data_IF_019589418374
#
_entry.id   IF_019589418374
#
_cell.length_a   1.000
_cell.length_b   1.000
_cell.length_c   1.000
_cell.angle_alpha   90.00
_cell.angle_beta   90.00
_cell.angle_gamma   90.00
#
_symmetry.space_group_name_H-M   'P 1'
#
loop_
_entity.id
_entity.type
_entity.pdbx_description
1 polymer ?
#
# COMPACT_ATOMS: atom_id res chain seq x y z
N UNK A 1 9.34 47.68 77.24
CA UNK A 1 9.89 46.48 77.12
C UNK A 1 10.10 46.22 75.81
N UNK A 2 11.01 46.34 75.16
CA UNK A 2 11.80 46.06 73.40
C UNK A 2 11.21 44.64 72.99
N UNK A 3 10.91 44.66 71.55
CA UNK A 3 11.06 43.30 71.16
C UNK A 3 11.96 44.01 69.79
N UNK A 4 12.95 43.42 69.34
CA UNK A 4 13.68 43.58 68.33
C UNK A 4 12.82 42.73 67.14
N UNK A 5 12.61 43.67 66.07
CA UNK A 5 12.06 43.77 64.69
C UNK A 5 13.34 42.71 63.60
N UNK A 6 13.27 41.53 63.47
CA UNK A 6 14.54 40.95 62.87
C UNK A 6 13.95 41.14 61.09
N UNK A 7 15.19 42.01 60.70
CA UNK A 7 15.09 42.51 59.12
C UNK A 7 15.38 41.22 58.46
N UNK A 8 14.50 40.28 57.52
CA UNK A 8 14.83 39.55 56.95
C UNK A 8 15.23 39.78 55.51
N UNK A 9 16.52 40.11 55.35
CA UNK A 9 17.28 39.88 54.10
C UNK A 9 17.18 38.96 53.40
N UNK A 10 16.39 39.66 52.07
CA UNK A 10 16.03 38.97 51.13
C UNK A 10 17.62 38.74 50.12
N UNK A 11 18.01 37.33 50.04
CA UNK A 11 19.42 36.83 49.26
C UNK A 11 18.98 37.19 47.83
N UNK A 12 19.84 37.44 46.99
CA UNK A 12 20.01 37.38 45.31
C UNK A 12 19.10 36.15 45.59
N UNK A 13 18.18 35.88 44.29
CA UNK A 13 17.60 34.88 43.53
C UNK A 13 18.55 34.50 42.40
N UNK A 14 18.99 33.06 42.22
CA UNK A 14 19.71 32.47 41.19
C UNK A 14 18.72 33.04 39.79
N UNK A 15 19.62 33.14 39.03
CA UNK A 15 19.11 33.41 37.28
C UNK A 15 18.39 32.53 36.98
N UNK A 16 17.48 32.75 37.00
CA UNK A 16 16.40 31.25 35.74
C UNK A 16 17.07 31.39 34.81
N UNK A 17 17.51 30.11 34.27
CA UNK A 17 18.14 29.73 33.25
C UNK A 17 16.87 29.95 32.00
N UNK A 18 17.24 30.48 31.18
CA UNK A 18 16.53 30.78 29.88
C UNK A 18 16.39 29.29 28.62
N UNK A 19 15.36 28.19 29.33
CA UNK A 19 15.35 27.09 28.38
C UNK A 19 14.10 27.60 27.11
N UNK A 20 14.35 28.94 27.02
CA UNK A 20 13.35 29.60 25.87
C UNK A 20 13.73 28.78 24.69
N UNK A 21 15.08 28.62 24.11
CA UNK A 21 15.59 27.85 23.04
C UNK A 21 16.08 26.11 23.34
N UNK A 22 15.72 25.26 24.00
CA UNK A 22 16.27 23.93 24.30
C UNK A 22 14.76 23.03 23.68
N UNK A 23 13.43 23.45 24.84
CA UNK A 23 12.56 22.86 24.90
C UNK A 23 11.76 23.09 23.52
N UNK A 24 11.90 24.32 22.82
CA UNK A 24 11.11 24.17 21.33
C UNK A 24 11.68 23.25 19.64
N UNK A 25 13.23 23.81 20.12
CA UNK A 25 13.87 22.63 19.15
C UNK A 25 13.67 21.15 18.97
N UNK A 26 13.70 20.95 20.28
CA UNK A 26 13.32 19.27 20.90
C UNK A 26 11.74 19.18 20.45
N UNK A 27 10.96 20.33 20.26
CA UNK A 27 9.55 19.86 20.02
C UNK A 27 9.17 19.67 18.94
N UNK A 28 9.72 20.79 18.25
CA UNK A 28 9.75 20.81 16.50
C UNK A 28 10.74 19.82 16.37
N UNK A 29 11.81 19.68 16.32
CA UNK A 29 12.24 18.05 15.96
C UNK A 29 11.66 16.96 16.04
N UNK A 30 10.68 16.66 17.19
CA UNK A 30 9.92 15.44 17.38
C UNK A 30 8.48 15.50 16.35
N UNK A 31 7.98 16.62 16.43
CA UNK A 31 6.56 16.62 15.36
C UNK A 31 7.27 16.49 14.41
N UNK A 32 8.55 17.21 13.37
CA UNK A 32 8.95 17.03 12.19
C UNK A 32 9.37 15.23 11.83
N UNK A 33 9.97 14.93 12.71
CA UNK A 33 10.15 13.61 12.76
C UNK A 33 8.54 12.43 12.61
N UNK A 34 7.89 12.96 13.90
CA UNK A 34 6.39 12.72 13.81
C UNK A 34 5.89 12.27 12.34
N UNK A 35 5.88 13.72 11.95
CA UNK A 35 5.42 14.35 10.73
C UNK A 35 5.74 13.10 9.49
N UNK A 36 7.11 13.06 9.33
CA UNK A 36 8.25 12.55 8.55
C UNK A 36 7.66 11.10 8.33
N UNK A 37 7.60 10.20 9.62
CA UNK A 37 7.02 8.90 10.16
C UNK A 37 5.72 8.45 9.44
N UNK A 38 4.45 9.26 10.03
CA UNK A 38 3.39 9.56 9.43
C UNK A 38 3.21 9.75 7.62
N UNK A 39 4.10 10.33 7.15
CA UNK A 39 4.16 10.41 5.72
C UNK A 39 4.54 9.08 4.78
N UNK A 40 5.84 8.84 5.51
CA UNK A 40 6.66 7.74 5.33
C UNK A 40 5.46 6.27 5.38
N UNK A 41 4.74 5.93 5.91
CA UNK A 41 4.02 5.40 6.53
C UNK A 41 2.48 5.09 5.64
N UNK A 42 2.04 6.52 4.94
CA UNK A 42 1.23 6.95 4.42
C UNK A 42 1.67 6.23 2.68
N UNK A 43 2.97 6.83 2.75
CA UNK A 43 3.55 6.27 0.99
C UNK A 43 3.61 5.04 0.83
N UNK A 44 4.46 4.31 2.17
CA UNK A 44 4.32 2.91 1.73
C UNK A 44 2.60 2.36 1.65
N UNK A 45 1.45 2.76 2.66
CA UNK A 45 0.43 2.46 2.32
C UNK A 45 -0.06 2.15 1.41
N UNK A 46 -0.25 3.56 0.64
CA UNK A 46 -0.75 3.82 -0.67
C UNK A 46 0.03 3.07 -1.80
N UNK A 47 1.05 2.74 -1.53
CA UNK A 47 1.68 1.81 -2.78
C UNK A 47 1.40 0.30 -2.27
N UNK A 48 1.31 0.10 -1.39
CA UNK A 48 0.03 -1.52 -0.84
C UNK A 48 -0.96 -1.79 -1.24
N UNK A 49 -1.53 -0.45 -1.33
CA UNK A 49 -3.00 -0.78 -1.76
C UNK A 49 -3.29 -0.68 -3.45
N UNK A 50 -1.99 -0.64 -3.96
CA UNK A 50 -1.75 -0.49 -5.44
C UNK A 50 -1.47 -2.24 -5.55
N UNK A 51 -0.63 -2.66 -5.64
CA UNK A 51 0.13 -3.44 -5.61
C UNK A 51 -1.35 -4.65 -5.15
N UNK A 52 -1.71 -4.64 -4.03
CA UNK A 52 -2.74 -5.87 -3.55
C UNK A 52 -4.19 -5.92 -4.50
N UNK A 53 -5.13 -4.19 -5.14
CA UNK A 53 -5.61 -4.35 -6.21
C UNK A 53 -5.41 -4.53 -7.53
N UNK A 54 -3.89 -4.64 -8.44
CA UNK A 54 -3.77 -5.14 -9.13
C UNK A 54 -3.26 -6.63 -9.04
N UNK A 55 -3.04 -7.27 -7.82
CA UNK A 55 -2.87 -8.96 -7.44
C UNK A 55 -4.29 -9.21 -7.45
N UNK A 56 -5.30 -8.75 -7.00
CA UNK A 56 -6.70 -9.00 -6.85
C UNK A 56 -7.49 -9.03 -7.73
N UNK A 57 -6.85 -8.14 -8.79
CA UNK A 57 -7.64 -7.99 -10.64
C UNK A 57 -7.04 -9.13 -11.18
N UNK A 58 -6.02 -9.24 -10.76
CA UNK A 58 -5.32 -10.34 -11.84
C UNK A 58 -5.80 -12.06 -11.19
N UNK A 59 -6.26 -12.22 -10.15
CA UNK A 59 -6.06 -13.13 -9.63
C UNK A 59 -8.09 -13.56 -9.95
N UNK A 60 -9.12 -13.01 -9.66
CA UNK A 60 -10.12 -13.15 -10.13
C UNK A 60 -10.52 -12.59 -11.84
N UNK A 61 -9.50 -12.24 -12.85
CA UNK A 61 -9.78 -12.21 -13.81
C UNK A 61 -9.23 -13.59 -14.71
N UNK A 62 -8.36 -14.17 -14.00
CA UNK A 62 -7.54 -15.37 -14.13
C UNK A 62 -8.30 -16.48 -13.77
N UNK A 63 -9.03 -16.41 -12.75
CA UNK A 63 -10.54 -17.59 -11.87
C UNK A 63 -11.12 -17.77 -13.26
N UNK A 64 -12.17 -16.20 -13.51
CA UNK A 64 -12.90 -16.14 -14.58
C UNK A 64 -12.79 -16.80 -15.63
N UNK A 65 -11.27 -16.71 -15.97
CA UNK A 65 -10.95 -17.26 -17.82
C UNK A 65 -11.09 -19.21 -17.45
N UNK A 66 -10.51 -19.41 -16.39
CA UNK A 66 -10.48 -20.52 -15.92
C UNK A 66 -11.94 -21.62 -15.84
N UNK A 67 -12.95 -20.69 -15.38
CA UNK A 67 -14.17 -21.16 -15.24
C UNK A 67 -14.97 -21.25 -16.63
N UNK A 68 -14.47 -20.10 -17.04
CA UNK A 68 -14.89 -19.80 -19.05
C UNK A 68 -14.52 -21.18 -19.64
N UNK A 69 -12.51 -21.45 -19.14
CA UNK A 69 -12.53 -22.83 -19.90
C UNK A 69 -13.07 -24.28 -20.09
N UNK A 70 -13.09 -23.99 -18.73
CA UNK A 70 -13.83 -25.18 -18.03
C UNK A 70 -15.35 -25.13 -18.19
N UNK A 71 -16.15 -24.75 -19.43
CA UNK A 71 -17.74 -24.63 -19.59
C UNK A 71 -18.25 -23.81 -18.26
N UNK A 72 -18.22 -23.67 -18.05
CA UNK A 72 -18.79 -22.92 -16.35
C UNK A 72 -19.37 -21.85 -16.91
N UNK A 73 -19.17 -21.21 -17.91
CA UNK A 73 -19.75 -19.86 -18.41
C UNK A 73 -19.71 -20.24 -19.98
N UNK A 74 -20.51 -18.90 -20.59
CA UNK A 74 -20.57 -19.20 -22.39
C UNK A 74 -19.97 -18.03 -23.13
N UNK A 75 -19.08 -17.43 -22.28
CA UNK A 75 -18.07 -16.17 -22.82
C UNK A 75 -16.59 -17.10 -22.93
N UNK A 76 -16.03 -16.45 -23.74
CA UNK A 76 -14.55 -16.79 -24.62
C UNK A 76 -14.03 -16.29 -23.36
N UNK A 77 -12.83 -17.33 -22.71
CA UNK A 77 -12.04 -17.21 -21.79
C UNK A 77 -11.24 -16.39 -21.29
N UNK A 78 -11.23 -15.39 -22.50
CA UNK A 78 -10.28 -13.72 -22.44
C UNK A 78 -11.50 -12.78 -22.20
N UNK A 79 -12.22 -12.46 -23.20
CA UNK A 79 -13.25 -11.71 -23.43
C UNK A 79 -13.86 -11.57 -21.53
N UNK A 80 -14.03 -12.71 -21.00
CA UNK A 80 -14.91 -12.91 -19.43
C UNK A 80 -13.54 -12.07 -18.33
N UNK A 81 -12.07 -12.36 -18.91
CA UNK A 81 -11.20 -12.10 -17.96
C UNK A 81 -10.96 -10.66 -17.87
N UNK A 82 -11.12 -9.72 -19.38
CA UNK A 82 -11.49 -8.69 -19.87
C UNK A 82 -12.59 -8.07 -18.96
N UNK A 83 -13.76 -8.28 -18.86
CA UNK A 83 -15.17 -7.75 -18.18
C UNK A 83 -14.96 -8.01 -16.68
N UNK A 84 -13.94 -8.96 -16.06
CA UNK A 84 -13.82 -9.26 -15.06
C UNK A 84 -12.59 -8.09 -14.38
N UNK A 85 -11.41 -7.55 -15.10
CA UNK A 85 -10.76 -6.56 -15.13
C UNK A 85 -11.13 -5.58 -14.94
N UNK A 86 -11.67 -4.94 -16.09
CA UNK A 86 -12.46 -3.93 -16.28
C UNK A 86 -13.58 -3.34 -14.93
N UNK A 87 -13.96 -4.08 -14.48
CA UNK A 87 -14.87 -4.10 -13.61
C UNK A 87 -14.31 -3.59 -12.06
N UNK A 88 -12.53 -4.09 -11.77
CA UNK A 88 -11.93 -3.92 -10.66
C UNK A 88 -10.77 -2.70 -11.03
N UNK A 89 -11.35 -2.03 -11.91
CA UNK A 89 -10.46 -0.88 -12.18
C UNK A 89 -8.97 -1.32 -12.94
N UNK A 90 -8.94 -2.81 -13.63
CA UNK A 90 -8.07 -3.34 -13.76
C UNK A 90 -8.14 -3.08 -15.52
N UNK A 91 -6.86 -3.00 -16.24
CA UNK A 91 -6.93 -3.66 -17.63
C UNK A 91 -6.03 -4.73 -17.82
N UNK A 92 -6.35 -5.97 -18.84
CA UNK A 92 -5.83 -6.87 -19.27
C UNK A 92 -4.53 -6.83 -19.99
N UNK A 93 -3.74 -6.86 -19.73
CA UNK A 93 -2.39 -6.89 -20.94
C UNK A 93 -2.09 -7.85 -22.07
N UNK A 94 -2.13 -8.82 -20.74
CA UNK A 94 -1.97 -10.51 -21.37
C UNK A 94 -2.92 -11.12 -20.99
N UNK A 95 -3.65 -12.00 -21.76
CA UNK A 95 -4.57 -13.00 -22.04
C UNK A 95 -3.85 -14.61 -22.80
N UNK A 96 -3.14 -15.79 -21.76
CA UNK A 96 -2.87 -16.71 -22.71
C UNK A 96 -2.72 -18.37 -21.63
N UNK A 97 -3.65 -18.67 -22.63
CA UNK A 97 -4.16 -20.15 -22.28
C UNK A 97 -2.95 -21.16 -22.52
N UNK A 98 -2.92 -22.10 -21.60
CA UNK A 98 -1.45 -22.57 -21.25
C UNK A 98 -2.12 -24.56 -21.58
N UNK A 99 -0.79 -25.03 -22.08
CA UNK A 99 -0.70 -26.74 -22.30
C UNK A 99 -1.23 -27.30 -21.53
N UNK A 100 -0.62 -26.96 -20.09
CA UNK A 100 -1.25 -27.49 -18.62
C UNK A 100 -2.76 -27.49 -18.05
N UNK A 101 -3.73 -26.56 -19.10
CA UNK A 101 -4.75 -26.51 -18.89
C UNK A 101 -5.45 -25.03 -17.71
N UNK A 102 -4.21 -24.47 -17.61
CA UNK A 102 -4.36 -23.28 -16.44
C UNK A 102 -4.40 -22.03 -17.74
N UNK A 103 -4.89 -21.14 -17.07
CA UNK A 103 -4.49 -19.58 -17.42
C UNK A 103 -3.67 -18.41 -17.13
N UNK A 104 -3.71 -17.86 -17.43
CA UNK A 104 -2.63 -16.83 -17.13
C UNK A 104 -3.22 -15.20 -17.70
N UNK A 105 -3.40 -14.88 -16.77
CA UNK A 105 -3.43 -13.46 -16.98
C UNK A 105 -2.79 -11.95 -16.17
N UNK A 106 -2.07 -11.30 -17.44
CA UNK A 106 -1.49 -10.19 -17.12
C UNK A 106 -2.35 -8.89 -16.56
N UNK A 107 -3.03 -8.18 -15.94
CA UNK A 107 -3.11 -6.85 -15.99
C UNK A 107 -2.67 -5.60 -15.10
N UNK A 108 -3.23 -4.71 -16.00
CA UNK A 108 -2.29 -3.01 -15.43
C UNK A 108 -3.46 -2.54 -14.68
N UNK A 109 -2.99 -2.06 -13.15
CA UNK A 109 -3.61 -1.07 -12.79
C UNK A 109 -3.55 0.81 -12.87
N UNK A 110 -4.13 1.84 -13.77
CA UNK A 110 -3.94 2.83 -13.63
C UNK A 110 -3.95 3.71 -12.44
N UNK A 111 -3.03 4.30 -11.90
CA UNK A 111 -3.72 5.32 -11.09
C UNK A 111 -4.03 6.63 -10.84
N UNK A 112 -5.18 6.97 -11.53
CA UNK A 112 -5.76 8.54 -11.63
C UNK A 112 -4.96 9.69 -12.72
N UNK A 113 -5.15 10.86 -12.62
CA UNK A 113 -4.18 11.21 -13.19
C UNK A 113 -2.65 11.71 -12.58
N UNK A 114 -2.02 11.22 -11.36
CA UNK A 114 -1.04 10.88 -11.21
C UNK A 114 0.05 10.67 -12.07
N UNK A 115 1.27 10.88 -11.77
CA UNK A 115 2.14 10.18 -13.35
C UNK A 115 3.45 9.66 -12.15
N UNK A 116 2.48 8.11 -11.34
CA UNK A 116 2.66 7.16 -10.61
C UNK A 116 3.24 5.76 -11.83
N UNK A 117 4.20 4.58 -11.35
CA UNK A 117 4.24 4.13 -12.29
C UNK A 117 2.89 2.68 -11.99
N UNK A 118 2.29 2.54 -13.45
CA UNK A 118 1.19 1.28 -13.13
C UNK A 118 2.11 0.64 -12.19
N UNK A 119 0.49 -0.09 -12.02
CA UNK A 119 0.40 -1.38 -11.01
C UNK A 119 0.61 -2.54 -12.01
N UNK A 120 1.81 -3.39 -12.05
CA UNK A 120 1.33 -4.56 -12.89
C UNK A 120 0.90 -5.80 -12.10
N UNK A 121 0.30 -7.09 -12.30
CA UNK A 121 0.52 -7.94 -11.75
C UNK A 121 -0.22 -9.04 -12.78
N UNK A 122 0.31 -10.42 -12.32
CA UNK A 122 0.39 -11.51 -12.83
C UNK A 122 -0.04 -12.70 -12.16
N UNK A 123 -1.82 -13.20 -12.83
CA UNK A 123 -2.19 -14.37 -11.94
C UNK A 123 -1.79 -15.38 -12.81
N UNK A 124 -1.91 -16.89 -12.34
CA UNK A 124 -2.39 -17.80 -13.13
C UNK A 124 -3.29 -18.76 -12.27
N UNK A 125 -4.56 -19.18 -13.11
CA UNK A 125 -5.36 -20.14 -12.48
C UNK A 125 -5.60 -21.49 -13.06
N UNK A 126 -6.10 -22.63 -12.37
CA UNK A 126 -6.68 -23.69 -13.27
C UNK A 126 -5.65 -24.78 -12.67
N UNK A 127 -5.97 -26.13 -12.54
CA UNK A 127 -5.47 -27.33 -11.91
C UNK A 127 -4.20 -27.69 -13.21
N UNK A 128 -3.06 -27.75 -12.78
CA UNK A 128 -1.75 -28.37 -13.36
C UNK A 128 -2.37 -29.70 -13.98
N UNK A 129 -2.50 -30.35 -14.94
CA UNK A 129 -2.69 -31.25 -15.45
C UNK A 129 -1.28 -31.94 -15.01
N UNK A 130 -1.69 -33.40 -14.66
CA UNK A 130 -0.51 -34.22 -14.29
C UNK A 130 -0.23 -34.93 -15.51
N UNK A 131 1.14 -34.59 -16.37
CA UNK A 131 1.11 -35.46 -17.97
C UNK A 131 2.24 -34.39 -18.14
N UNK A 132 2.70 -33.08 -17.96
CA UNK A 132 4.20 -32.05 -18.45
C UNK A 132 4.84 -32.13 -17.73
N UNK A 133 5.80 -33.11 -17.68
CA UNK A 133 7.25 -33.02 -17.46
C UNK A 133 7.70 -33.32 -18.77
N UNK A 134 9.14 -32.30 -18.62
CA UNK A 134 10.20 -32.56 -20.04
C UNK A 134 10.33 -34.32 -19.70
N UNK A 135 10.43 -34.52 -21.17
CA UNK A 135 10.86 -35.84 -21.78
C UNK A 135 11.72 -35.72 -22.17
#
# INVERSE_FOLDING_TARGET
MSAPGEVATTGPRPPWRDDTGSGSVTVLGTVLLAAGLLAAVLAVGEAAVVSARASGAADLAALAASDARRGLSDHDPCGIAEDTAERNGAVVTECTARQDGSMRVAVEVRQGPVPLPPGEAVAVAGAPHPGTGPG
#
